data_IF_458141570918
#
_entry.id   IF_458141570918
#
_cell.length_a   1.000
_cell.length_b   1.000
_cell.length_c   1.000
_cell.angle_alpha   90.00
_cell.angle_beta   90.00
_cell.angle_gamma   90.00
#
_symmetry.space_group_name_H-M   'P 1'
#
loop_
_entity.id
_entity.type
_entity.pdbx_description
1 polymer ?
#
# COMPACT_ATOMS: atom_id res chain seq x y z
N UNK A 1 5.92 14.60 7.59
CA UNK A 1 4.47 14.73 7.37
C UNK A 1 3.80 13.66 6.74
N UNK A 2 2.54 13.74 7.99
CA UNK A 2 1.47 12.44 7.55
C UNK A 2 1.13 12.06 6.25
N UNK A 3 0.79 12.92 5.16
CA UNK A 3 0.56 12.36 3.80
C UNK A 3 1.82 12.04 2.93
N UNK A 4 2.88 12.10 3.24
CA UNK A 4 3.47 10.75 2.21
C UNK A 4 3.66 9.23 2.84
N UNK A 5 2.97 9.76 4.12
CA UNK A 5 2.99 7.73 4.87
C UNK A 5 1.03 7.41 4.24
N UNK A 6 0.39 8.46 4.15
CA UNK A 6 -0.99 7.89 3.78
C UNK A 6 -1.07 7.37 1.79
N UNK A 7 0.28 8.05 1.28
CA UNK A 7 0.19 8.24 -0.52
C UNK A 7 0.99 7.10 -0.55
N UNK A 8 2.05 6.61 0.26
CA UNK A 8 2.85 5.44 0.36
C UNK A 8 2.06 3.74 0.82
N UNK A 9 1.00 3.83 1.79
CA UNK A 9 0.07 3.10 2.08
C UNK A 9 -1.16 2.73 1.35
N UNK A 10 -1.44 3.78 0.93
CA UNK A 10 -2.32 3.78 -0.52
C UNK A 10 -1.52 2.71 -1.54
N UNK A 11 -0.39 3.26 -2.08
CA UNK A 11 0.65 2.31 -2.80
C UNK A 11 0.18 1.19 -2.93
N UNK A 12 0.84 0.90 -1.37
CA UNK A 12 1.30 -0.43 -1.32
C UNK A 12 0.06 -1.67 -1.40
N UNK A 13 -1.23 -0.97 -1.02
CA UNK A 13 -2.72 -1.65 -0.79
C UNK A 13 -3.08 -1.63 -2.32
N UNK A 14 -3.02 -0.23 -3.39
CA UNK A 14 -3.18 -0.71 -4.77
C UNK A 14 -2.46 -2.17 -5.25
N UNK A 15 -1.00 -1.92 -5.16
CA UNK A 15 -0.63 -3.28 -5.46
C UNK A 15 -0.96 -4.81 -4.85
N UNK A 16 -1.65 -4.97 -3.43
CA UNK A 16 -2.18 -5.75 -3.42
C UNK A 16 -3.36 -6.17 -3.79
N UNK A 17 -3.87 -5.21 -4.34
CA UNK A 17 -5.31 -5.44 -4.87
C UNK A 17 -5.28 -5.98 -5.95
N UNK A 18 -4.38 -5.47 -6.84
CA UNK A 18 -3.95 -6.09 -7.98
C UNK A 18 -3.42 -7.31 -8.57
N UNK A 19 -2.45 -7.85 -7.55
CA UNK A 19 -2.08 -9.37 -6.90
C UNK A 19 -3.50 -10.26 -6.53
N UNK A 20 -4.34 -9.47 -5.69
CA UNK A 20 -5.36 -10.45 -5.68
C UNK A 20 -6.39 -10.91 -6.47
N UNK A 21 -6.70 -9.85 -7.47
CA UNK A 21 -7.13 -9.67 -8.91
C UNK A 21 -6.84 -10.83 -9.36
N UNK A 22 -5.43 -10.49 -9.98
CA UNK A 22 -4.34 -11.73 -10.75
C UNK A 22 -4.51 -13.30 -10.08
N UNK A 23 -4.38 -12.81 -9.07
CA UNK A 23 -4.49 -14.34 -8.21
C UNK A 23 -5.51 -15.51 -9.08
N UNK A 24 -6.66 -14.51 -8.41
CA UNK A 24 -7.85 -15.31 -8.86
C UNK A 24 -8.00 -16.08 -10.39
N UNK A 25 -7.02 -15.20 -11.31
CA UNK A 25 -7.22 -16.09 -12.51
C UNK A 25 -6.14 -16.91 -13.18
N UNK A 26 -5.13 -17.25 -11.68
CA UNK A 26 -4.72 -18.38 -11.99
C UNK A 26 -2.69 -18.02 -12.25
N UNK A 27 -2.87 -16.52 -12.80
CA UNK A 27 -1.12 -16.22 -12.82
C UNK A 27 -0.31 -16.23 -11.29
N UNK A 28 0.77 -16.16 -12.43
CA UNK A 28 2.39 -16.54 -10.85
C UNK A 28 2.20 -14.96 -10.33
N UNK A 29 3.07 -14.90 -8.99
CA UNK A 29 3.25 -13.56 -8.81
C UNK A 29 4.65 -13.04 -9.22
N UNK A 30 5.41 -13.70 -9.92
CA UNK A 30 6.28 -13.30 -10.92
C UNK A 30 6.01 -13.02 -12.18
N UNK A 31 4.82 -13.63 -12.41
CA UNK A 31 3.96 -12.55 -13.88
C UNK A 31 3.83 -11.33 -13.52
N UNK A 32 2.90 -11.26 -12.50
CA UNK A 32 2.19 -10.17 -11.93
C UNK A 32 3.33 -8.98 -11.98
N UNK A 33 4.39 -9.15 -11.06
CA UNK A 33 5.46 -8.41 -10.71
C UNK A 33 5.73 -7.68 -12.43
N UNK A 34 6.38 -8.55 -13.09
CA UNK A 34 6.44 -8.41 -14.31
C UNK A 34 5.61 -7.94 -15.84
N UNK A 35 4.54 -8.27 -15.49
CA UNK A 35 3.38 -7.85 -16.63
C UNK A 35 2.72 -6.34 -16.53
N UNK A 36 2.32 -6.06 -15.47
CA UNK A 36 2.03 -5.05 -14.25
C UNK A 36 2.64 -4.33 -13.62
N UNK A 37 2.82 -5.04 -12.45
CA UNK A 37 3.59 -3.53 -11.43
C UNK A 37 4.81 -3.17 -11.86
N UNK A 38 5.71 -3.53 -12.39
CA UNK A 38 7.17 -3.28 -12.97
C UNK A 38 7.25 -1.69 -13.51
N UNK A 39 6.04 -2.33 -14.67
CA UNK A 39 5.62 -0.82 -16.40
C UNK A 39 5.08 0.40 -15.78
N UNK A 40 4.19 -0.40 -14.37
CA UNK A 40 3.88 1.13 -13.79
C UNK A 40 3.95 1.58 -12.31
N UNK A 41 4.86 0.89 -11.77
CA UNK A 41 5.24 1.26 -10.45
C UNK A 41 6.70 1.51 -10.20
N UNK A 42 7.85 0.73 -11.28
CA UNK A 42 8.97 1.02 -11.56
C UNK A 42 9.69 0.80 -10.45
N UNK A 43 8.88 -0.33 -9.43
CA UNK A 43 9.62 -0.95 -8.47
C UNK A 43 10.61 -2.20 -8.33
N UNK A 44 11.39 -2.09 -7.42
CA UNK A 44 12.23 -3.53 -7.14
C UNK A 44 11.65 -4.48 -7.21
N UNK A 45 11.96 -5.89 -7.55
CA UNK A 45 10.94 -7.23 -7.19
C UNK A 45 11.51 -7.31 -5.71
N UNK A 46 12.62 -6.77 -4.86
CA UNK A 46 12.45 -7.31 -3.57
C UNK A 46 11.43 -5.89 -2.80
N UNK A 47 11.52 -4.98 -2.97
CA UNK A 47 10.62 -3.78 -3.02
C UNK A 47 8.95 -4.29 -2.65
N UNK A 48 8.50 -5.22 -4.09
CA UNK A 48 7.43 -5.42 -4.65
C UNK A 48 7.16 -6.60 -2.89
N UNK A 49 7.57 -7.77 -3.27
CA UNK A 49 7.61 -8.72 -2.01
C UNK A 49 7.43 -8.49 -0.83
N UNK A 50 8.15 -7.07 -0.46
CA UNK A 50 8.44 -6.38 0.83
C UNK A 50 6.56 -5.58 0.97
N UNK A 51 6.38 -5.25 -0.03
CA UNK A 51 4.54 -4.66 0.19
C UNK A 51 3.79 -5.54 -0.12
N UNK A 52 4.06 -6.63 -0.37
CA UNK A 52 2.99 -7.95 -0.04
C UNK A 52 2.80 -7.85 1.56
N UNK A 53 4.22 -8.09 2.46
CA UNK A 53 4.04 -8.63 3.36
C UNK A 53 3.42 -7.34 4.32
N UNK A 54 3.32 -6.48 4.21
CA UNK A 54 2.56 -4.99 4.82
C UNK A 54 1.28 -5.04 5.23
N UNK A 55 0.87 -5.03 6.37
CA UNK A 55 -0.44 -4.99 6.73
C UNK A 55 -0.87 -3.64 6.62
N UNK A 56 -0.73 -3.25 5.05
CA UNK A 56 -1.17 -1.81 5.01
C UNK A 56 -2.41 -1.08 5.18
N UNK A 57 -3.91 -1.81 5.22
CA UNK A 57 -4.54 -1.05 5.48
C UNK A 57 -4.92 -1.07 7.14
N UNK A 58 -4.25 -1.72 8.12
CA UNK A 58 -4.28 -1.53 9.08
C UNK A 58 -3.62 -0.36 9.57
N UNK A 59 -2.11 -0.23 8.81
CA UNK A 59 -1.14 0.98 9.52
C UNK A 59 -1.66 2.19 8.37
N UNK A 60 -2.89 2.30 7.73
CA UNK A 60 -3.47 3.47 6.82
C UNK A 60 -4.39 4.02 7.90
N UNK A 61 -4.91 3.12 8.38
CA UNK A 61 -6.46 3.41 9.72
C UNK A 61 -5.54 3.80 10.62
N UNK A 62 -4.72 3.54 11.06
CA UNK A 62 -3.88 3.99 12.37
C UNK A 62 -3.25 5.41 12.10
N UNK A 63 -2.97 5.79 10.49
CA UNK A 63 -2.42 7.15 9.96
C UNK A 63 -3.52 8.18 10.07
N UNK A 64 -4.78 7.83 9.80
CA UNK A 64 -6.04 8.35 9.50
C UNK A 64 -6.88 9.02 11.20
N UNK A 65 -7.13 8.11 11.78
CA UNK A 65 -7.30 8.22 13.33
C UNK A 65 -6.14 8.80 13.99
N UNK A 66 -5.45 9.49 13.81
CA UNK A 66 -4.35 10.12 14.80
C UNK A 66 -4.25 11.54 13.93
N UNK A 67 -4.73 11.31 12.67
CA UNK A 67 -5.19 12.92 11.93
C UNK A 67 -6.43 13.56 12.42
N UNK A 68 -7.12 12.52 12.30
CA UNK A 68 -8.94 12.82 13.11
C UNK A 68 -9.01 13.08 14.35
N UNK A 69 -7.72 12.60 15.12
CA UNK A 69 -7.78 13.52 16.62
C UNK A 69 -7.48 14.76 16.73
N UNK A 70 -8.92 15.04 17.53
CA UNK A 70 -8.76 16.44 18.06
C UNK A 70 -7.32 16.58 18.80
N UNK A 71 -6.27 17.68 17.94
CA UNK A 71 -5.18 17.87 18.90
C UNK A 71 -5.61 18.80 20.08
N UNK A 72 -5.47 18.19 21.26
CA UNK A 72 -5.65 19.32 22.93
C UNK A 72 -5.25 20.23 22.72
N UNK A 73 -4.72 20.97 22.19
CA UNK A 73 -4.40 22.57 21.66
C UNK A 73 -5.48 23.79 21.48
N UNK A 74 -6.81 22.75 20.77
CA UNK A 74 -7.95 23.38 20.07
C UNK A 74 -9.14 23.45 21.28
N UNK A 75 -8.88 23.56 22.53
CA UNK A 75 -9.58 23.44 23.65
C UNK A 75 -8.74 24.52 24.60
N UNK A 76 -8.76 25.72 24.08
CA UNK A 76 -8.36 26.94 25.31
C UNK A 76 -8.75 28.16 24.84
#
# INVERSE_FOLDING_TARGET
>A
MAYNRINFYRKVIDIQDIVLKNSKRGVTQKWIYENIVYPQYRISRATYYNYLGINAKAKLRKVNEIINQPTLFESV
#
